data_IF_575014008107
#
_entry.id   IF_575014008107
#
_cell.length_a   1.000
_cell.length_b   1.000
_cell.length_c   1.000
_cell.angle_alpha   90.00
_cell.angle_beta   90.00
_cell.angle_gamma   90.00
#
_symmetry.space_group_name_H-M   'P 1'
#
loop_
_entity.id
_entity.type
_entity.pdbx_description
1 polymer ?
#
# COMPACT_ATOMS: atom_id res chain seq x y z
N UNK A 1 -12.95 3.53 -14.01
CA UNK A 1 -11.30 2.24 -13.74
C UNK A 1 -10.18 3.75 -14.21
N UNK A 2 -10.65 4.27 -15.19
CA UNK A 2 -9.52 5.52 -15.74
C UNK A 2 -8.80 6.27 -15.60
N UNK A 3 -9.44 7.16 -14.20
CA UNK A 3 -9.42 8.27 -13.46
C UNK A 3 -8.21 8.32 -11.93
N UNK A 4 -8.28 6.97 -11.37
CA UNK A 4 -7.21 6.35 -10.62
C UNK A 4 -6.30 6.49 -11.07
N UNK A 5 -5.76 5.85 -12.76
CA UNK A 5 -4.42 5.25 -13.01
C UNK A 5 -3.55 7.17 -13.01
N UNK A 6 -4.70 7.82 -13.92
CA UNK A 6 -4.02 8.98 -14.40
C UNK A 6 -3.57 10.30 -12.69
N UNK A 7 -4.07 9.76 -11.91
CA UNK A 7 -4.35 10.12 -10.52
C UNK A 7 -2.52 9.80 -9.78
N UNK A 8 -2.57 8.81 -10.08
CA UNK A 8 -1.17 8.19 -9.56
C UNK A 8 -0.11 8.50 -10.18
N UNK A 9 -0.37 8.74 -11.81
CA UNK A 9 0.68 9.20 -12.67
C UNK A 9 0.83 10.57 -12.45
N UNK A 10 0.06 10.89 -12.34
CA UNK A 10 -0.01 12.72 -11.84
C UNK A 10 0.69 12.76 -9.96
N UNK A 11 0.56 12.52 -9.35
CA UNK A 11 1.54 12.44 -7.61
C UNK A 11 3.14 11.80 -8.42
N UNK A 12 3.07 10.99 -9.26
CA UNK A 12 4.44 10.15 -9.24
C UNK A 12 5.05 10.68 -10.15
N UNK A 13 4.75 12.52 -10.90
CA UNK A 13 5.51 13.15 -11.78
C UNK A 13 6.15 14.20 -11.04
N UNK A 14 5.91 14.11 -9.29
CA UNK A 14 6.90 14.43 -8.37
C UNK A 14 7.15 14.44 -7.33
N UNK A 15 8.06 14.68 -6.39
CA UNK A 15 8.40 14.17 -5.62
C UNK A 15 7.43 14.40 -4.32
N UNK A 16 7.41 13.22 -3.22
CA UNK A 16 6.65 13.58 -1.91
C UNK A 16 5.91 14.87 -1.79
N UNK A 17 4.68 15.27 -1.70
CA UNK A 17 4.60 16.25 -1.09
C UNK A 17 4.30 16.88 0.87
N UNK A 18 4.40 17.96 1.21
CA UNK A 18 4.55 17.63 2.83
C UNK A 18 3.30 16.99 3.89
N UNK A 19 3.17 16.58 4.53
CA UNK A 19 2.47 15.63 4.73
C UNK A 19 0.85 16.24 5.37
N UNK A 20 0.13 15.42 4.88
CA UNK A 20 -1.41 16.07 5.12
C UNK A 20 -2.02 16.99 3.81
N UNK A 21 -0.86 17.07 3.04
CA UNK A 21 -1.41 18.54 2.14
C UNK A 21 -1.95 17.61 0.76
N UNK A 22 -1.89 16.52 0.53
CA UNK A 22 -2.67 16.23 -1.02
C UNK A 22 -4.40 15.55 -0.21
N UNK A 23 -5.11 16.35 -0.20
CA UNK A 23 -6.95 15.66 0.02
C UNK A 23 -7.03 14.60 -0.94
N UNK A 24 -7.83 13.68 -0.51
CA UNK A 24 -8.49 12.42 -1.21
C UNK A 24 -9.55 12.57 -1.03
N UNK A 25 -10.41 12.57 -2.46
CA UNK A 25 -11.74 12.05 -2.44
C UNK A 25 -12.31 10.80 -2.07
N UNK A 26 -11.56 10.17 -1.13
CA UNK A 26 -11.96 9.14 -0.91
C UNK A 26 -12.84 8.63 0.36
N UNK A 27 -14.22 8.01 0.00
CA UNK A 27 -14.87 7.53 1.80
C UNK A 27 -14.04 7.14 2.58
N UNK A 28 -14.23 7.99 3.54
CA UNK A 28 -13.21 7.20 4.64
C UNK A 28 -14.05 6.23 5.75
N UNK A 29 -15.50 6.25 5.58
CA UNK A 29 -16.44 5.49 6.37
C UNK A 29 -15.96 3.93 5.61
N UNK A 30 -15.93 4.04 4.36
CA UNK A 30 -15.40 2.57 3.93
C UNK A 30 -13.71 2.35 3.70
N UNK A 31 -13.76 1.35 4.94
CA UNK A 31 -12.03 1.02 4.88
C UNK A 31 -11.36 0.28 4.02
N UNK A 32 -12.41 -0.77 3.58
CA UNK A 32 -12.09 -1.68 2.25
C UNK A 32 -11.32 -0.75 1.23
N UNK A 33 -12.96 0.08 0.68
CA UNK A 33 -12.10 0.81 -0.76
C UNK A 33 -10.84 1.60 -0.08
N UNK A 34 -10.48 2.32 1.04
CA UNK A 34 -9.41 3.01 1.07
C UNK A 34 -7.87 1.88 1.19
N UNK A 35 -8.33 0.74 1.21
CA UNK A 35 -7.47 -0.14 1.76
C UNK A 35 -6.72 -0.93 0.27
N UNK A 36 -7.86 -0.87 -0.59
CA UNK A 36 -7.75 -1.12 -2.42
C UNK A 36 -7.16 -0.29 -2.90
N UNK A 37 -7.69 1.14 -2.62
CA UNK A 37 -7.48 2.22 -3.26
C UNK A 37 -5.33 2.74 -2.47
N UNK A 38 -5.13 2.54 -1.63
CA UNK A 38 -4.07 2.29 -1.13
C UNK A 38 -3.32 1.42 -2.17
N UNK A 39 -3.48 0.13 -1.69
CA UNK A 39 -2.62 -0.85 -2.39
C UNK A 39 -2.83 -0.75 -4.18
N UNK A 40 -3.53 -0.40 -4.94
CA UNK A 40 -3.50 0.13 -6.02
C UNK A 40 -2.20 1.11 -6.04
N UNK A 41 -2.18 2.10 -5.53
CA UNK A 41 -1.23 3.10 -5.26
C UNK A 41 0.21 2.68 -5.42
N UNK A 42 -0.03 1.52 -4.63
CA UNK A 42 1.93 1.37 -4.25
C UNK A 42 2.15 0.29 -5.06
N UNK A 43 0.93 -0.75 -5.89
CA UNK A 43 1.38 -1.66 -7.19
C UNK A 43 1.48 -0.60 -8.78
N UNK A 44 1.19 0.20 -8.48
CA UNK A 44 1.71 1.38 -9.95
C UNK A 44 2.57 2.32 -9.58
N UNK A 45 3.14 2.57 -8.32
CA UNK A 45 4.21 3.14 -7.98
C UNK A 45 5.75 1.89 -7.87
N UNK A 46 5.59 0.79 -7.27
CA UNK A 46 6.38 -0.10 -7.93
C UNK A 46 6.27 -0.63 -9.39
N UNK A 47 5.20 -0.50 -9.76
CA UNK A 47 5.31 -0.66 -11.08
C UNK A 47 6.15 -0.38 -12.23
N UNK A 48 5.91 1.25 -12.15
CA UNK A 48 6.69 2.79 -12.60
C UNK A 48 8.19 2.20 -12.52
N UNK A 49 8.49 1.54 -11.30
CA UNK A 49 9.83 1.80 -10.59
C UNK A 49 10.79 0.55 -11.20
N UNK A 50 9.85 0.07 -11.39
CA UNK A 50 10.65 -1.96 -11.28
C UNK A 50 9.67 -2.58 -12.65
N UNK A 51 8.86 -2.12 -13.25
CA UNK A 51 8.50 -2.67 -14.07
C UNK A 51 7.59 -3.50 -13.84
N UNK A 52 6.56 -4.82 -14.48
CA UNK A 52 5.39 -5.83 -14.16
C UNK A 52 6.33 -6.86 -14.57
N UNK A 53 6.11 -8.23 -13.61
CA UNK A 53 5.59 -7.84 -12.50
C UNK A 53 6.18 -7.17 -11.17
N UNK A 54 5.47 -7.20 -10.30
CA UNK A 54 6.34 -5.92 -9.62
C UNK A 54 6.92 -7.14 -7.81
N UNK A 55 8.05 -7.31 -8.32
CA UNK A 55 8.79 -7.98 -7.31
C UNK A 55 9.32 -7.40 -6.14
N UNK A 56 8.56 -7.47 -5.05
CA UNK A 56 8.98 -6.96 -3.51
C UNK A 56 10.29 -7.01 -3.34
N UNK A 57 10.96 -8.11 -3.37
CA UNK A 57 12.27 -8.62 -3.27
C UNK A 57 13.56 -7.31 -3.85
N UNK A 58 13.10 -6.74 -4.66
CA UNK A 58 14.01 -5.84 -5.49
C UNK A 58 13.71 -4.28 -4.96
N UNK A 59 12.38 -4.31 -4.44
CA UNK A 59 12.58 -2.88 -3.56
C UNK A 59 13.60 -2.20 -2.52
N UNK A 60 13.82 -1.19 -2.94
CA UNK A 60 15.21 -0.69 -2.03
C UNK A 60 15.02 0.07 -0.99
N UNK A 61 15.62 0.68 0.04
CA UNK A 61 14.91 1.15 1.44
C UNK A 61 14.87 2.78 0.56
N UNK A 62 15.84 3.28 0.03
CA UNK A 62 15.02 4.52 -1.04
C UNK A 62 13.63 4.77 -1.28
N UNK A 63 13.24 4.04 -2.38
CA UNK A 63 12.20 3.66 -2.59
C UNK A 63 11.05 3.17 -1.75
N UNK A 64 11.20 2.72 -0.49
CA UNK A 64 10.16 2.42 0.50
C UNK A 64 10.11 3.52 1.48
N UNK A 65 11.15 4.21 1.59
CA UNK A 65 11.52 5.95 2.49
C UNK A 65 10.95 6.48 1.46
N UNK A 66 10.55 6.83 -0.13
CA UNK A 66 10.08 7.76 -0.73
C UNK A 66 8.29 7.04 -0.84
N UNK A 67 7.96 5.50 -0.64
CA UNK A 67 6.29 5.45 -0.41
C UNK A 67 5.94 5.73 0.76
N UNK A 68 6.66 5.60 1.61
CA UNK A 68 6.60 6.19 3.15
C UNK A 68 5.91 7.85 3.26
N UNK A 69 6.89 8.38 2.18
CA UNK A 69 6.24 9.89 2.69
C UNK A 69 5.13 10.08 1.28
N UNK A 70 4.83 9.61 0.41
CA UNK A 70 3.32 9.80 -0.85
C UNK A 70 2.45 9.20 0.39
N UNK A 71 2.26 8.26 0.82
CA UNK A 71 1.50 8.19 1.85
C UNK A 71 1.13 9.29 3.08
N UNK A 72 2.30 9.69 3.61
CA UNK A 72 2.32 11.01 4.65
C UNK A 72 1.68 11.94 3.93
N UNK A 73 1.50 12.21 2.86
CA UNK A 73 1.31 13.59 1.92
C UNK A 73 0.00 13.17 2.01
N UNK A 74 -1.22 12.03 1.84
CA UNK A 74 -2.63 11.67 2.06
C UNK A 74 -2.74 11.83 3.73
N UNK A 75 -1.57 11.76 4.60
CA UNK A 75 -2.18 11.52 5.91
C UNK A 75 -2.21 10.34 6.32
N UNK A 76 -2.01 9.32 5.34
CA UNK A 76 -1.65 8.10 5.96
C UNK A 76 -0.31 7.44 5.94
N UNK A 77 -0.61 6.40 7.79
CA UNK A 77 0.87 5.52 7.68
C UNK A 77 0.79 4.07 6.75
N UNK A 78 1.91 3.80 5.95
CA UNK A 78 2.48 2.87 5.58
C UNK A 78 2.91 2.16 5.88
N UNK A 79 3.00 0.73 6.13
CA UNK A 79 3.89 -0.25 6.64
C UNK A 79 4.31 -1.31 5.82
N UNK A 80 5.97 -1.68 5.49
CA UNK A 80 5.59 -2.74 4.89
C UNK A 80 6.83 -3.56 5.80
N UNK A 81 6.28 -4.74 5.91
CA UNK A 81 7.74 -6.00 6.71
C UNK A 81 7.58 -7.00 6.25
N UNK A 82 9.08 -7.54 6.11
CA UNK A 82 8.98 -8.81 5.86
C UNK A 82 9.60 -9.98 6.80
N UNK A 83 9.32 -11.07 6.80
CA UNK A 83 9.28 -12.17 7.81
C UNK A 83 9.87 -13.33 6.93
N UNK A 84 10.34 -14.72 7.66
CA UNK A 84 10.75 -15.59 6.61
C UNK A 84 9.08 -16.22 6.29
N UNK A 85 9.59 -16.53 4.99
CA UNK A 85 8.04 -17.34 4.47
C UNK A 85 7.63 -18.23 5.47
N UNK A 86 6.09 -18.37 6.09
CA UNK A 86 5.41 -19.86 7.23
C UNK A 86 5.64 -21.03 6.05
N UNK A 87 6.18 -22.49 6.92
CA UNK A 87 5.97 -23.61 6.49
C UNK A 87 4.61 -23.73 6.27
N UNK A 88 3.33 -23.17 6.63
CA UNK A 88 1.86 -23.56 6.65
C UNK A 88 1.29 -22.21 6.20
N UNK A 89 0.12 -21.94 5.16
CA UNK A 89 -0.64 -21.08 5.08
C UNK A 89 -1.80 -21.31 5.73
N UNK A 90 -2.74 -20.57 6.31
CA UNK A 90 -3.90 -20.69 7.05
C UNK A 90 -4.56 -19.58 6.64
N UNK A 91 -5.86 -19.88 5.80
CA UNK A 91 -7.49 -18.90 5.15
C UNK A 91 -8.03 -18.60 6.27
N UNK A 92 -8.42 -17.86 6.92
CA UNK A 92 -8.97 -17.30 7.56
C UNK A 92 -10.24 -16.18 6.89
N UNK A 93 -10.96 -16.55 6.35
CA UNK A 93 -12.29 -16.07 5.10
C UNK A 93 -13.06 -14.80 6.67
N UNK A 94 -13.45 -15.61 6.95
CA UNK A 94 -14.58 -14.79 7.80
C UNK A 94 -13.85 -13.41 8.65
N UNK A 95 -12.69 -13.76 9.06
CA UNK A 95 -11.74 -12.14 9.52
C UNK A 95 -11.66 -11.21 8.49
N UNK A 96 -11.25 -11.64 7.25
CA UNK A 96 -11.26 -10.98 6.18
C UNK A 96 -12.60 -10.02 5.97
N UNK A 97 -14.07 -10.42 6.12
CA UNK A 97 -15.05 -10.11 4.86
C UNK A 97 -15.59 -9.43 6.72
N UNK A 98 -15.16 -9.83 7.89
CA UNK A 98 -15.36 -8.78 8.79
C UNK A 98 -14.81 -7.66 9.08
N UNK A 99 -13.52 -7.34 8.89
CA UNK A 99 -12.80 -6.46 9.39
C UNK A 99 -12.88 -5.23 8.86
N UNK A 100 -13.44 -4.45 9.60
CA UNK A 100 -13.92 -2.81 8.86
C UNK A 100 -13.11 -1.66 9.64
N UNK A 101 -12.20 -1.65 10.12
CA UNK A 101 -10.79 -1.21 10.58
C UNK A 101 -9.63 -0.94 10.00
N UNK A 102 -9.08 -0.31 8.63
CA UNK A 102 -8.19 0.13 8.39
C UNK A 102 -6.77 -0.06 8.64
N UNK A 103 -6.53 -0.23 10.18
CA UNK A 103 -5.67 -0.33 10.98
C UNK A 103 -5.18 -1.81 11.20
N UNK A 104 -6.15 -3.31 11.01
CA UNK A 104 -6.40 -4.09 11.34
C UNK A 104 -6.12 -5.04 9.83
N UNK A 105 -6.77 -4.43 8.28
CA UNK A 105 -6.18 -4.56 7.31
C UNK A 105 -4.86 -4.96 6.52
N UNK A 106 -4.88 -5.93 6.31
CA UNK A 106 -3.29 -6.07 5.65
C UNK A 106 -3.66 -7.35 4.51
N UNK A 107 -2.13 -7.17 3.71
CA UNK A 107 -2.18 -7.91 2.23
C UNK A 107 -1.09 -8.09 2.34
N UNK A 108 -0.47 -10.01 2.60
CA UNK A 108 0.29 -10.71 2.43
C UNK A 108 0.89 -11.36 0.64
N UNK A 109 2.21 -11.01 0.55
CA UNK A 109 2.87 -11.69 -0.41
C UNK A 109 3.94 -12.44 -0.45
N UNK A 110 4.42 -13.32 -1.26
CA UNK A 110 5.53 -14.14 -1.04
C UNK A 110 6.39 -13.99 -2.31
N UNK A 111 7.36 -13.51 -1.89
CA UNK A 111 8.40 -13.92 -2.60
C UNK A 111 9.92 -13.38 -2.12
N UNK A 112 10.71 -14.45 -2.63
CA UNK A 112 12.20 -14.83 -2.36
C UNK A 112 12.35 -15.16 -1.19
N UNK A 113 11.30 -16.25 -0.98
CA UNK A 113 11.54 -17.09 0.10
C UNK A 113 10.76 -16.06 1.44
N UNK A 114 10.30 -14.99 1.26
CA UNK A 114 9.76 -14.00 2.60
C UNK A 114 8.29 -13.54 2.33
N UNK A 115 7.56 -13.63 3.66
CA UNK A 115 6.25 -13.20 3.68
C UNK A 115 6.43 -12.18 3.40
N UNK A 116 6.22 -11.10 3.06
CA UNK A 116 6.58 -9.74 2.84
C UNK A 116 4.36 -8.97 3.33
N UNK A 117 4.24 -8.61 4.50
CA UNK A 117 2.85 -7.75 4.86
C UNK A 117 2.74 -6.24 4.75
N UNK A 118 1.61 -5.53 3.80
CA UNK A 118 1.46 -4.78 3.72
C UNK A 118 0.37 -4.12 4.85
N UNK A 119 0.61 -2.98 5.29
CA UNK A 119 -0.74 -2.52 5.80
C UNK A 119 -0.36 -0.74 6.34
N UNK A 120 -2.16 -0.50 6.46
CA UNK A 120 -2.19 1.33 6.43
C UNK A 120 -2.69 1.30 7.21
N UNK A 121 -2.51 3.31 7.99
CA UNK A 121 -3.25 3.10 9.00
C UNK A 121 -3.49 4.95 9.05
N UNK A 122 -4.67 5.76 9.33
CA UNK A 122 -4.63 6.98 9.39
C UNK A 122 -3.94 7.46 10.16
N UNK A 123 -3.38 8.80 9.97
CA UNK A 123 -2.35 9.78 10.86
C UNK A 123 -3.47 10.43 11.66
N UNK A 124 -4.38 10.15 13.03
CA UNK A 124 -4.96 10.95 13.35
C UNK A 124 -3.78 11.97 13.84
#
# INVERSE_FOLDING_TARGET
>A
MDNSKEFFELILRSDPKPPRSIQLEIDTEDAQGMFEFFLMFMTHALATWYGKPVDLSKVTEAKLLELVQYYASFGVRFKLVSEKEPDMYMLDNKRYLEEKRLDKMCFQAVTAGKLWTISFSLNL
#
